data_IF_298416712544
#
_entry.id   IF_298416712544
#
_cell.length_a   1.000
_cell.length_b   1.000
_cell.length_c   1.000
_cell.angle_alpha   90.00
_cell.angle_beta   90.00
_cell.angle_gamma   90.00
#
_symmetry.space_group_name_H-M   'P 1'
#
loop_
_entity.id
_entity.type
_entity.pdbx_description
1 polymer ?
#
# COMPACT_ATOMS: atom_id res chain seq x y z
N UNK A 1 19.44 -24.84 -10.04
CA UNK A 1 19.04 -23.44 -9.31
C UNK A 1 19.26 -22.62 -10.00
N UNK A 2 17.88 -21.67 -10.58
CA UNK A 2 18.00 -20.73 -11.30
C UNK A 2 19.33 -19.94 -11.42
N UNK A 3 19.95 -18.98 -11.77
CA UNK A 3 20.82 -17.61 -11.35
C UNK A 3 20.52 -16.51 -12.59
N UNK A 4 20.59 -15.33 -11.91
CA UNK A 4 20.85 -14.28 -12.25
C UNK A 4 21.98 -14.05 -13.67
N UNK A 5 21.18 -13.72 -14.66
CA UNK A 5 21.85 -13.83 -16.46
C UNK A 5 22.06 -12.24 -16.79
N UNK A 6 21.56 -11.39 -16.18
CA UNK A 6 21.92 -9.93 -16.24
C UNK A 6 20.90 -9.47 -16.03
N UNK A 7 20.79 -7.95 -14.96
CA UNK A 7 19.76 -7.03 -15.18
C UNK A 7 19.91 -5.48 -15.53
N UNK A 8 18.99 -4.89 -16.04
CA UNK A 8 19.19 -4.09 -16.47
C UNK A 8 17.76 -3.08 -16.42
N UNK A 9 18.14 -1.50 -15.87
CA UNK A 9 16.97 -0.62 -15.53
C UNK A 9 17.14 0.33 -16.90
N UNK A 10 15.84 0.78 -16.61
CA UNK A 10 15.30 2.21 -17.57
C UNK A 10 14.68 3.14 -16.97
N UNK A 11 14.43 4.11 -17.27
CA UNK A 11 13.38 5.11 -16.78
C UNK A 11 11.98 4.93 -17.36
N UNK A 12 10.60 4.91 -17.13
CA UNK A 12 9.75 5.01 -17.70
C UNK A 12 8.62 5.97 -16.84
N UNK A 13 7.64 6.18 -17.22
CA UNK A 13 6.47 7.14 -16.79
C UNK A 13 5.27 6.50 -15.54
N UNK A 14 5.42 6.93 -14.70
CA UNK A 14 4.21 6.50 -13.49
C UNK A 14 3.00 7.08 -14.01
N UNK A 15 1.65 6.68 -13.62
CA UNK A 15 0.43 6.95 -13.51
C UNK A 15 0.47 8.52 -13.43
N UNK A 16 1.26 9.58 -13.04
CA UNK A 16 1.49 10.96 -12.69
C UNK A 16 2.27 11.72 -13.74
N UNK A 17 2.22 10.73 -14.44
CA UNK A 17 3.72 11.30 -15.81
C UNK A 17 4.94 11.70 -14.78
N UNK A 18 5.42 11.02 -13.84
CA UNK A 18 6.88 11.30 -13.26
C UNK A 18 7.66 10.46 -13.57
N UNK A 19 8.85 10.37 -13.56
CA UNK A 19 10.03 9.58 -13.93
C UNK A 19 10.07 8.36 -12.80
N UNK A 20 9.98 7.49 -13.10
CA UNK A 20 10.48 5.97 -12.08
C UNK A 20 11.21 4.86 -13.00
N UNK A 21 11.51 4.11 -11.89
CA UNK A 21 12.28 3.32 -12.33
C UNK A 21 11.77 1.58 -12.93
N UNK A 22 12.35 1.20 -13.67
CA UNK A 22 11.48 -0.49 -14.25
C UNK A 22 12.91 -1.12 -14.65
N UNK A 23 12.97 -2.42 -13.98
CA UNK A 23 14.06 -3.11 -13.84
C UNK A 23 13.61 -4.65 -14.76
N UNK A 24 14.49 -5.03 -15.76
CA UNK A 24 14.51 -6.53 -16.24
C UNK A 24 15.86 -7.06 -15.59
N UNK A 25 14.88 -8.69 -15.67
CA UNK A 25 16.49 -9.41 -14.60
C UNK A 25 15.89 -10.68 -15.65
N UNK A 26 16.75 -11.24 -15.93
CA UNK A 26 16.99 -12.53 -16.69
C UNK A 26 17.74 -13.39 -16.22
N UNK A 27 16.92 -14.66 -16.46
CA UNK A 27 17.66 -16.21 -15.66
C UNK A 27 17.71 -17.44 -16.97
N UNK A 28 18.11 -18.65 -16.70
CA UNK A 28 17.85 -19.46 -17.68
C UNK A 28 16.05 -20.17 -17.52
N UNK A 29 15.18 -19.16 -16.83
CA UNK A 29 13.89 -19.61 -16.85
C UNK A 29 13.38 -18.69 -17.18
N UNK A 30 13.66 -17.23 -17.84
CA UNK A 30 13.51 -16.60 -18.60
C UNK A 30 13.68 -15.00 -18.28
N UNK A 31 12.14 -14.09 -18.56
CA UNK A 31 12.78 -13.00 -18.55
C UNK A 31 11.38 -12.21 -17.63
N UNK A 32 12.18 -11.77 -16.38
CA UNK A 32 11.26 -10.91 -15.32
C UNK A 32 11.49 -9.31 -15.14
N UNK A 33 9.89 -8.64 -14.73
CA UNK A 33 10.27 -7.49 -14.96
C UNK A 33 9.44 -6.73 -13.84
N UNK A 34 9.53 -5.71 -13.39
CA UNK A 34 8.89 -5.14 -12.36
C UNK A 34 9.75 -3.69 -11.95
N UNK A 35 8.79 -2.84 -11.78
CA UNK A 35 8.73 -0.99 -11.98
C UNK A 35 8.68 -0.72 -10.26
N UNK A 36 9.20 0.38 -10.04
CA UNK A 36 9.10 1.17 -8.96
C UNK A 36 7.37 1.78 -8.38
N UNK A 37 6.47 2.09 -7.60
CA UNK A 37 5.92 3.06 -7.74
C UNK A 37 6.59 4.10 -6.69
N UNK A 38 5.94 5.41 -7.11
CA UNK A 38 5.94 6.50 -6.27
C UNK A 38 5.46 7.83 -5.26
N UNK A 39 5.44 8.00 -4.46
CA UNK A 39 4.24 8.85 -3.35
C UNK A 39 4.33 10.29 -3.71
N UNK A 40 3.08 10.72 -3.16
CA UNK A 40 2.82 12.29 -3.14
C UNK A 40 3.40 12.41 -1.89
N UNK A 41 3.25 12.34 -0.74
CA UNK A 41 4.01 12.48 0.71
C UNK A 41 5.23 11.17 0.85
N UNK A 42 6.36 11.65 1.37
CA UNK A 42 7.41 11.03 2.08
C UNK A 42 7.44 11.05 3.32
N UNK A 43 7.58 10.84 3.83
CA UNK A 43 7.69 10.49 5.27
C UNK A 43 9.38 10.74 5.69
N UNK A 44 9.31 11.26 6.63
CA UNK A 44 10.69 11.36 7.31
C UNK A 44 11.77 10.53 7.52
N UNK A 45 11.37 9.12 7.65
CA UNK A 45 11.60 7.84 8.20
C UNK A 45 11.45 7.06 7.56
N UNK A 46 10.65 6.95 5.64
CA UNK A 46 10.84 6.24 4.51
C UNK A 46 12.39 5.74 4.32
N UNK A 47 12.60 4.82 3.64
CA UNK A 47 13.90 4.11 2.53
C UNK A 47 13.95 5.53 1.74
N UNK A 48 15.35 5.85 1.79
CA UNK A 48 15.71 7.02 1.07
C UNK A 48 15.37 6.68 -0.30
N UNK A 49 15.01 7.61 -1.71
CA UNK A 49 15.40 7.39 -2.93
C UNK A 49 16.44 8.62 -3.74
N UNK A 50 16.77 8.12 -4.63
CA UNK A 50 17.79 9.11 -5.46
C UNK A 50 16.87 9.38 -6.39
N UNK A 51 17.21 10.58 -7.43
CA UNK A 51 16.54 10.60 -8.73
C UNK A 51 16.48 9.43 -9.90
N UNK A 52 16.02 9.23 -10.45
CA UNK A 52 15.63 8.12 -11.47
C UNK A 52 16.36 8.07 -12.31
N UNK A 53 17.04 9.26 -12.74
CA UNK A 53 18.21 8.99 -13.85
C UNK A 53 19.60 8.10 -12.52
N UNK A 54 19.91 8.64 -11.46
CA UNK A 54 21.11 8.50 -10.41
C UNK A 54 20.53 6.51 -10.04
N UNK A 55 19.32 6.55 -10.01
CA UNK A 55 18.82 5.21 -9.75
C UNK A 55 19.27 3.66 -10.74
N UNK A 56 18.72 4.55 -12.15
CA UNK A 56 18.85 3.75 -13.26
C UNK A 56 20.90 3.47 -13.67
N UNK A 57 21.41 4.34 -13.04
CA UNK A 57 22.87 4.56 -13.08
C UNK A 57 23.03 3.00 -12.27
N UNK A 58 22.34 3.53 -10.84
CA UNK A 58 23.40 2.53 -9.94
C UNK A 58 22.50 0.93 -10.09
N UNK A 59 21.65 0.95 -10.24
CA UNK A 59 21.13 -0.95 -10.77
C UNK A 59 22.45 -1.24 -11.97
N UNK A 60 22.02 -0.31 -13.46
CA UNK A 60 23.06 -0.87 -14.30
C UNK A 60 24.73 -0.95 -13.89
N UNK A 61 24.92 0.40 -13.36
CA UNK A 61 26.66 0.09 -12.84
C UNK A 61 27.46 -0.81 -11.90
N UNK A 62 26.52 -0.14 -10.46
CA UNK A 62 26.42 -1.34 -9.33
C UNK A 62 25.90 -2.37 -9.03
N UNK A 63 24.65 -2.34 -9.07
CA UNK A 63 23.63 -3.61 -8.80
C UNK A 63 24.05 -4.76 -9.50
N UNK A 64 23.72 -4.55 -10.65
CA UNK A 64 23.64 -5.41 -12.30
C UNK A 64 24.93 -6.38 -11.56
N UNK A 65 25.90 -5.58 -11.85
CA UNK A 65 28.00 -6.67 -11.45
C UNK A 65 27.79 -7.35 -10.40
N UNK A 66 27.53 -7.10 -9.11
CA UNK A 66 27.50 -7.61 -7.91
C UNK A 66 25.99 -8.55 -7.61
N UNK A 67 25.22 -8.72 -8.64
CA UNK A 67 24.08 -9.87 -8.31
C UNK A 67 24.21 -10.82 -9.32
N UNK A 68 25.05 -10.37 -10.46
CA UNK A 68 25.35 -11.47 -12.01
C UNK A 68 25.60 -12.88 -10.80
N UNK A 69 24.91 -14.12 -11.62
CA UNK A 69 25.71 -15.25 -11.27
C UNK A 69 25.03 -15.81 -9.82
N UNK A 70 24.21 -14.47 -8.86
CA UNK A 70 23.35 -15.21 -7.62
C UNK A 70 22.15 -15.79 -8.18
N UNK A 71 21.37 -17.09 -6.94
CA UNK A 71 20.57 -17.91 -7.12
C UNK A 71 19.47 -16.78 -6.84
N UNK A 72 18.40 -16.80 -7.31
CA UNK A 72 17.29 -16.00 -7.01
C UNK A 72 16.39 -16.85 -6.42
N UNK A 73 16.44 -17.76 -5.84
CA UNK A 73 16.03 -18.47 -4.86
C UNK A 73 16.33 -18.21 -3.63
N UNK A 74 17.58 -17.49 -3.48
CA UNK A 74 17.97 -17.04 -2.41
C UNK A 74 17.76 -15.37 -1.95
N UNK A 75 16.29 -14.67 -2.15
CA UNK A 75 15.99 -13.61 -1.47
C UNK A 75 16.03 -12.56 -0.56
N UNK A 76 16.47 -13.61 0.68
CA UNK A 76 17.15 -12.98 1.43
C UNK A 76 18.17 -12.38 1.45
N UNK A 77 19.15 -13.57 0.73
CA UNK A 77 20.65 -13.17 0.59
C UNK A 77 21.12 -11.89 -0.22
N UNK A 78 20.22 -11.85 -1.46
CA UNK A 78 20.18 -10.76 -2.99
C UNK A 78 19.49 -9.19 -1.62
N UNK A 79 18.47 -9.22 -1.01
CA UNK A 79 18.19 -7.95 -0.61
C UNK A 79 19.38 -7.72 0.62
N UNK A 80 19.76 -8.72 1.15
CA UNK A 80 20.91 -8.29 2.09
C UNK A 80 22.15 -7.55 1.15
N UNK A 81 22.33 -8.05 -0.06
CA UNK A 81 23.53 -7.38 -0.81
C UNK A 81 22.65 -6.29 -0.93
N UNK A 82 21.50 -6.00 -1.50
CA UNK A 82 21.15 -4.36 -2.14
C UNK A 82 20.90 -3.26 -1.27
N UNK A 83 20.92 -3.79 0.38
CA UNK A 83 20.47 -3.05 1.34
C UNK A 83 21.98 -2.45 1.39
N UNK A 84 23.29 -3.02 1.60
CA UNK A 84 24.55 -2.59 1.85
C UNK A 84 25.18 -1.87 0.45
N UNK A 85 24.57 -1.83 -0.72
CA UNK A 85 24.65 -1.02 -1.63
C UNK A 85 24.35 0.78 -1.95
N UNK A 86 23.74 0.82 -0.66
CA UNK A 86 22.64 2.21 -0.59
C UNK A 86 22.25 3.08 -1.93
N UNK A 87 21.69 2.48 -2.82
CA UNK A 87 21.99 3.01 -4.32
C UNK A 87 19.99 3.50 -4.28
N UNK A 88 19.58 3.93 -3.11
CA UNK A 88 18.05 4.51 -3.22
C UNK A 88 17.36 3.26 -3.16
N UNK A 89 16.01 3.43 -3.28
CA UNK A 89 14.73 2.75 -2.35
C UNK A 89 14.06 2.25 -3.67
N UNK A 90 14.02 3.52 -4.81
CA UNK A 90 13.68 3.28 -6.35
C UNK A 90 14.28 2.27 -6.73
N UNK A 91 15.46 1.87 -6.48
CA UNK A 91 16.47 1.12 -7.36
C UNK A 91 16.62 -0.50 -6.99
N UNK A 92 16.60 -0.46 -5.60
CA UNK A 92 16.22 -1.76 -5.00
C UNK A 92 15.00 -2.44 -4.77
N UNK A 93 14.20 -1.78 -4.70
CA UNK A 93 12.39 -2.07 -4.90
C UNK A 93 12.58 -3.12 -6.14
N UNK A 94 12.51 -2.99 -7.13
CA UNK A 94 12.39 -3.14 -8.69
C UNK A 94 13.10 -4.64 -8.84
N UNK A 95 14.03 -4.45 -8.42
CA UNK A 95 15.00 -5.70 -8.12
C UNK A 95 15.03 -6.63 -7.05
N UNK A 96 14.16 -6.26 -6.23
CA UNK A 96 14.25 -7.17 -5.16
C UNK A 96 12.72 -7.89 -5.60
N UNK A 97 11.95 -7.15 -6.25
CA UNK A 97 10.75 -7.83 -6.68
C UNK A 97 10.82 -8.76 -8.02
N UNK A 98 11.22 -8.41 -9.01
CA UNK A 98 12.28 -8.81 -10.33
C UNK A 98 12.79 -10.39 -9.54
N UNK A 99 13.65 -10.36 -8.60
CA UNK A 99 14.28 -11.76 -8.23
C UNK A 99 12.95 -12.48 -7.45
N UNK A 100 12.36 -11.74 -6.31
CA UNK A 100 10.94 -12.49 -5.85
C UNK A 100 10.21 -13.33 -7.21
N UNK A 101 9.91 -12.82 -8.42
CA UNK A 101 9.17 -13.52 -9.83
C UNK A 101 9.98 -14.29 -10.03
N UNK A 102 11.15 -14.29 -10.62
CA UNK A 102 11.98 -15.46 -11.05
C UNK A 102 12.43 -15.85 -10.18
N UNK A 103 12.43 -16.12 -8.66
CA UNK A 103 12.48 -16.97 -7.51
C UNK A 103 10.99 -17.96 -7.72
N UNK A 104 9.81 -17.30 -8.23
CA UNK A 104 8.84 -18.16 -8.31
C UNK A 104 8.64 -19.26 -9.12
N UNK A 105 9.39 -18.69 -10.27
CA UNK A 105 9.47 -19.44 -12.05
C UNK A 105 10.67 -20.57 -11.41
N UNK A 106 11.46 -20.08 -10.83
CA UNK A 106 12.28 -21.38 -10.81
C UNK A 106 12.40 -22.27 -9.90
N UNK A 107 10.86 -22.19 -9.39
CA UNK A 107 10.55 -23.11 -8.32
C UNK A 107 8.63 -23.72 -9.14
N UNK A 108 8.57 -23.36 -10.20
CA UNK A 108 7.75 -23.57 -11.08
C UNK A 108 6.05 -23.29 -10.41
N UNK A 109 5.98 -22.41 -9.45
CA UNK A 109 4.87 -21.83 -8.82
C UNK A 109 4.37 -20.51 -8.70
N UNK A 110 2.79 -20.16 -8.65
CA UNK A 110 2.78 -19.13 -9.03
C UNK A 110 3.19 -18.05 -7.65
N UNK A 111 3.48 -16.84 -8.01
CA UNK A 111 4.31 -15.95 -7.03
C UNK A 111 3.62 -15.43 -5.49
N UNK A 112 2.21 -15.87 -5.77
CA UNK A 112 1.68 -15.91 -4.43
C UNK A 112 2.26 -16.88 -3.40
N UNK A 113 2.25 -18.08 -4.06
CA UNK A 113 2.28 -19.33 -3.25
C UNK A 113 3.68 -19.20 -3.22
N UNK A 114 4.57 -18.84 -3.91
CA UNK A 114 6.23 -18.52 -3.68
C UNK A 114 6.75 -17.32 -2.64
N UNK A 115 5.64 -16.20 -2.61
CA UNK A 115 5.60 -15.66 -0.91
C UNK A 115 5.23 -15.66 -0.14
N UNK A 116 4.35 -16.61 0.03
CA UNK A 116 3.21 -17.66 1.02
C UNK A 116 4.76 -18.76 1.39
N UNK A 117 5.45 -19.23 1.02
CA UNK A 117 6.79 -19.87 0.99
C UNK A 117 7.41 -19.39 1.99
N UNK A 118 7.90 -18.26 1.30
CA UNK A 118 8.94 -17.42 2.14
C UNK A 118 8.69 -17.01 3.33
N UNK A 119 7.09 -16.36 3.27
CA UNK A 119 6.21 -15.80 4.66
C UNK A 119 6.29 -16.97 5.43
N UNK A 120 5.83 -17.91 5.57
CA UNK A 120 5.37 -19.21 6.74
C UNK A 120 6.12 -20.35 6.71
N UNK A 121 6.44 -20.62 7.49
CA UNK A 121 6.77 -21.93 7.69
C UNK A 121 6.27 -23.19 6.54
N UNK A 122 7.04 -23.89 6.14
CA UNK A 122 6.34 -25.01 5.35
C UNK A 122 5.27 -25.75 5.50
N UNK A 123 3.95 -25.92 4.92
CA UNK A 123 2.79 -26.75 5.17
C UNK A 123 1.95 -25.43 6.00
N UNK A 124 2.11 -24.57 6.09
CA UNK A 124 1.13 -23.51 6.94
C UNK A 124 0.07 -22.23 5.83
N UNK A 125 0.87 -22.39 4.88
CA UNK A 125 0.08 -21.63 3.73
C UNK A 125 -1.33 -21.26 3.77
N UNK A 126 -1.68 -19.74 4.54
CA UNK A 126 -3.48 -19.78 4.69
C UNK A 126 -3.30 -18.59 3.16
N UNK A 127 -3.25 -19.07 2.22
CA UNK A 127 -3.70 -18.67 0.75
C UNK A 127 -5.31 -18.20 0.79
N UNK A 128 -5.50 -16.73 1.40
CA UNK A 128 -6.92 -16.03 1.23
C UNK A 128 -6.51 -14.62 0.55
N UNK A 129 -7.17 -14.37 -0.76
CA UNK A 129 -7.72 -13.35 -0.88
C UNK A 129 -7.83 -12.09 -0.24
N UNK A 130 -7.43 -10.97 0.11
CA UNK A 130 -7.34 -9.66 0.80
C UNK A 130 -8.79 -9.35 0.37
N UNK A 131 -9.37 -8.32 1.52
CA UNK A 131 -10.33 -7.70 1.21
C UNK A 131 -10.06 -6.48 0.67
N UNK A 132 -10.92 -5.88 -0.91
CA UNK A 132 -10.05 -4.67 -1.02
C UNK A 132 -11.12 -3.60 -0.61
N UNK A 133 -10.29 -2.27 -0.02
CA UNK A 133 -10.99 -0.99 0.29
C UNK A 133 -10.73 -0.13 -0.97
N UNK A 134 -11.66 -0.05 -1.45
CA UNK A 134 -11.82 1.10 -2.85
C UNK A 134 -12.20 2.50 -3.04
N UNK A 135 -10.87 2.95 -3.06
CA UNK A 135 -11.09 4.16 -3.13
C UNK A 135 -11.99 5.01 -3.86
N UNK A 136 -13.22 5.60 -3.15
CA UNK A 136 -14.63 6.33 -4.35
C UNK A 136 -14.10 8.21 -4.45
N UNK A 137 -13.78 8.79 -3.04
CA UNK A 137 -13.74 10.16 -2.86
C UNK A 137 -12.46 10.37 -2.21
N UNK A 138 -11.76 11.57 -2.89
CA UNK A 138 -10.47 12.05 -2.71
C UNK A 138 -11.15 13.52 -1.49
N UNK A 139 -9.69 13.81 -0.86
CA UNK A 139 -9.37 15.19 -0.06
C UNK A 139 -8.14 15.36 -0.16
N UNK A 140 -8.00 16.33 0.72
CA UNK A 140 -6.48 16.42 0.97
C UNK A 140 -5.81 16.30 0.43
N UNK A 141 -3.90 15.85 0.17
CA UNK A 141 -3.28 15.75 -0.62
C UNK A 141 -3.63 15.57 -2.26
N UNK A 142 -4.80 14.36 -2.37
CA UNK A 142 -5.04 13.61 -3.26
C UNK A 142 -5.73 14.22 -4.25
N UNK A 143 -6.46 15.45 -3.82
CA UNK A 143 -7.60 16.06 -4.41
C UNK A 143 -7.32 17.49 -4.52
N UNK A 144 -7.70 18.45 -5.71
CA UNK A 144 -7.72 19.82 -5.64
C UNK A 144 -9.05 20.29 -4.83
N UNK A 145 -9.71 20.32 -3.79
CA UNK A 145 -11.00 20.15 -2.93
C UNK A 145 -10.64 20.78 -1.63
N UNK A 146 -11.90 21.45 -0.74
CA UNK A 146 -11.44 21.97 0.19
C UNK A 146 -12.24 20.66 0.95
N UNK A 147 -12.27 19.44 1.05
CA UNK A 147 -12.34 18.15 1.46
C UNK A 147 -10.92 17.92 2.51
N UNK A 148 -10.86 17.45 3.73
CA UNK A 148 -9.26 17.60 4.30
C UNK A 148 -9.11 16.27 4.39
N UNK A 149 -9.80 15.60 4.69
CA UNK A 149 -9.53 13.57 4.51
C UNK A 149 -9.57 13.39 3.33
N UNK A 150 -8.13 12.82 3.18
CA UNK A 150 -7.65 12.33 2.32
C UNK A 150 -8.10 11.36 1.35
N UNK A 151 -9.05 10.38 1.91
CA UNK A 151 -9.17 8.86 1.22
C UNK A 151 -10.49 8.03 2.34
N UNK A 152 -11.65 8.12 1.04
CA UNK A 152 -13.06 7.43 1.64
C UNK A 152 -13.11 5.87 0.63
N UNK A 153 -12.62 5.05 1.54
CA UNK A 153 -13.33 3.63 0.72
C UNK A 153 -14.23 3.24 1.24
N UNK A 154 -14.72 2.47 0.09
CA UNK A 154 -15.79 1.35 0.67
C UNK A 154 -15.10 0.24 0.43
N UNK A 155 -15.57 -0.88 1.23
CA UNK A 155 -15.41 -2.52 1.40
C UNK A 155 -16.81 -2.99 0.70
N UNK A 156 -17.46 -3.63 -0.16
CA UNK A 156 -18.36 -4.19 -0.35
C UNK A 156 -18.16 -5.69 0.36
N UNK A 157 -19.40 -6.01 0.82
CA UNK A 157 -19.18 -7.03 1.74
C UNK A 157 -19.60 -8.34 1.16
N UNK A 158 -19.08 -9.16 0.12
CA UNK A 158 -19.54 -9.84 -0.81
C UNK A 158 -18.67 -11.25 -0.20
N UNK A 159 -19.20 -12.17 -0.15
CA UNK A 159 -18.20 -13.73 -0.53
C UNK A 159 -16.58 -14.48 -0.94
N UNK A 160 -17.11 -13.62 -2.89
CA UNK A 160 -16.13 -13.75 -3.02
C UNK A 160 -15.37 -12.27 -3.66
N UNK A 161 -14.15 -11.79 -4.37
CA UNK A 161 -13.37 -10.82 -5.11
C UNK A 161 -13.84 -10.30 -5.93
N UNK A 162 -14.94 -11.63 -6.98
CA UNK A 162 -15.09 -10.50 -7.95
C UNK A 162 -16.13 -10.37 -7.68
N UNK A 163 -17.35 -10.50 -6.83
CA UNK A 163 -18.19 -10.27 -6.33
C UNK A 163 -18.21 -8.93 -5.84
N UNK A 164 -17.28 -9.02 -4.75
CA UNK A 164 -16.71 -7.58 -4.02
C UNK A 164 -16.27 -6.16 -5.29
N UNK A 165 -15.18 -6.35 -6.30
CA UNK A 165 -15.23 -5.83 -7.57
C UNK A 165 -16.04 -5.01 -8.09
N UNK A 166 -17.15 -6.41 -8.57
CA UNK A 166 -18.20 -5.98 -8.84
C UNK A 166 -19.67 -4.85 -8.99
N UNK A 167 -19.85 -4.76 -7.46
CA UNK A 167 -20.91 -4.16 -6.49
C UNK A 167 -19.42 -3.00 -6.34
N UNK A 168 -18.72 -2.78 -6.06
CA UNK A 168 -17.57 -1.62 -6.09
C UNK A 168 -17.22 -1.03 -7.28
N UNK A 169 -17.52 -1.68 -8.60
CA UNK A 169 -17.56 -1.03 -9.71
C UNK A 169 -19.22 -0.01 -10.09
N UNK A 170 -20.13 -0.89 -9.64
CA UNK A 170 -21.93 -0.34 -9.75
C UNK A 170 -21.71 0.99 -8.56
N UNK A 171 -20.99 0.80 -7.55
CA UNK A 171 -20.87 1.79 -6.93
C UNK A 171 -20.30 3.01 -7.43
N UNK A 172 -19.21 2.77 -7.87
CA UNK A 172 -18.37 3.61 -8.81
C UNK A 172 -19.52 4.38 -9.82
N UNK A 173 -19.83 3.37 -10.74
CA UNK A 173 -20.44 4.31 -11.44
C UNK A 173 -21.68 5.08 -10.56
N UNK A 174 -22.21 4.84 -10.10
CA UNK A 174 -23.39 5.21 -9.21
C UNK A 174 -22.84 6.61 -9.11
N UNK A 175 -21.94 6.96 -8.09
CA UNK A 175 -21.43 8.34 -7.81
C UNK A 175 -20.64 9.01 -8.79
N UNK A 176 -20.42 8.22 -9.99
CA UNK A 176 -19.44 9.26 -11.06
C UNK A 176 -20.92 9.82 -11.62
N UNK A 177 -22.27 8.74 -11.46
CA UNK A 177 -23.79 10.03 -12.12
C UNK A 177 -23.71 11.08 -11.29
N UNK A 178 -23.60 11.17 -9.98
CA UNK A 178 -23.49 12.15 -8.95
C UNK A 178 -22.63 13.11 -9.05
N UNK A 179 -21.73 12.45 -9.24
CA UNK A 179 -20.21 13.64 -8.80
C UNK A 179 -19.26 14.29 -10.18
N UNK A 180 -20.13 13.42 -11.33
CA UNK A 180 -19.40 14.42 -12.40
C UNK A 180 -17.71 12.57 -13.29
N UNK A 181 -17.43 13.19 -13.95
CA UNK A 181 -15.88 12.78 -14.25
C UNK A 181 -14.49 12.85 -13.93
N UNK A 182 -14.55 13.87 -12.94
CA UNK A 182 -13.26 14.23 -12.19
C UNK A 182 -12.89 13.76 -11.31
N UNK A 183 -11.41 12.87 -11.34
CA UNK A 183 -10.89 11.87 -10.63
C UNK A 183 -9.68 12.20 -10.42
N UNK A 184 -8.90 11.89 -8.76
CA UNK A 184 -7.39 12.21 -8.58
C UNK A 184 -6.98 11.17 -8.60
N UNK A 185 -5.08 11.54 -8.42
CA UNK A 185 -4.57 10.52 -8.88
C UNK A 185 -4.81 8.84 -8.73
N UNK A 186 -5.66 8.87 -7.88
CA UNK A 186 -5.95 7.12 -7.40
C UNK A 186 -7.35 6.41 -7.92
N UNK A 187 -7.99 7.96 -8.63
CA UNK A 187 -8.91 7.45 -9.49
C UNK A 187 -10.04 7.82 -8.46
N UNK A 188 -10.65 8.33 -7.46
CA UNK A 188 -11.50 8.39 -6.42
C UNK A 188 -12.35 10.21 -6.92
N UNK A 189 -13.48 10.05 -7.09
CA UNK A 189 -13.97 11.50 -7.22
C UNK A 189 -13.34 12.53 -6.70
N UNK A 190 -13.52 13.79 -6.44
CA UNK A 190 -12.51 15.29 -5.98
C UNK A 190 -14.13 16.01 -5.89
N UNK A 191 -14.92 15.97 -4.98
CA UNK A 191 -16.21 16.67 -5.44
C UNK A 191 -15.96 18.03 -4.24
N UNK A 192 -16.52 19.01 -4.19
CA UNK A 192 -16.16 20.26 -4.18
C UNK A 192 -16.93 20.69 -2.38
N UNK A 193 -16.23 19.20 -1.32
CA UNK A 193 -17.28 18.93 -0.35
C UNK A 193 -15.91 19.88 0.51
N UNK A 194 -16.40 19.79 2.03
CA UNK A 194 -15.90 20.67 3.06
C UNK A 194 -16.05 19.97 4.39
N UNK A 195 -17.16 18.96 4.50
CA UNK A 195 -16.63 18.15 5.60
C UNK A 195 -16.54 16.73 5.08
N UNK A 196 -16.38 15.69 5.91
CA UNK A 196 -16.50 14.42 5.86
C UNK A 196 -17.60 13.87 5.97
N UNK A 197 -18.90 14.35 6.53
CA UNK A 197 -19.80 14.10 6.75
C UNK A 197 -20.73 14.16 5.26
N UNK A 198 -20.55 14.91 4.57
CA UNK A 198 -20.84 14.91 2.91
C UNK A 198 -20.82 13.77 2.01
N UNK A 199 -19.42 13.35 2.29
CA UNK A 199 -18.67 12.24 1.61
C UNK A 199 -18.85 10.62 2.27
N UNK A 200 -19.04 10.73 3.69
CA UNK A 200 -19.94 9.41 3.87
C UNK A 200 -21.38 9.20 4.03
N UNK A 201 -22.21 10.16 3.72
CA UNK A 201 -24.23 10.42 3.06
C UNK A 201 -23.65 9.67 2.18
N UNK A 202 -22.51 9.85 1.35
CA UNK A 202 -23.29 9.47 -0.38
C UNK A 202 -22.90 7.23 -0.27
N UNK A 203 -22.24 7.23 0.87
CA UNK A 203 -21.43 5.85 0.80
C UNK A 203 -21.71 4.97 1.71
N UNK A 204 -23.06 5.50 2.65
CA UNK A 204 -23.64 5.32 4.36
C UNK A 204 -23.92 3.59 4.33
N UNK A 205 -24.14 3.02 3.22
CA UNK A 205 -24.69 1.69 2.71
C UNK A 205 -23.67 0.68 2.60
N UNK A 206 -22.17 1.27 2.99
CA UNK A 206 -21.14 0.73 2.52
C UNK A 206 -20.51 0.06 4.27
N UNK A 207 -19.61 -0.48 4.12
CA UNK A 207 -18.23 -0.47 5.06
C UNK A 207 -17.44 0.15 4.72
N UNK A 208 -17.14 1.35 5.62
CA UNK A 208 -15.76 2.25 5.10
C UNK A 208 -14.89 1.99 6.03
N UNK A 209 -13.53 2.51 4.90
CA UNK A 209 -12.36 2.95 6.09
C UNK A 209 -11.56 4.31 5.41
N UNK A 210 -11.84 5.13 6.39
CA UNK A 210 -11.35 6.46 5.58
C UNK A 210 -9.47 6.44 6.16
N UNK A 211 -8.96 6.71 5.12
CA UNK A 211 -7.66 7.71 5.30
C UNK A 211 -7.17 9.33 5.80
N UNK A 212 -7.49 9.69 6.64
CA UNK A 212 -7.49 11.08 7.60
C UNK A 212 -6.01 11.48 7.10
N UNK A 213 -5.10 11.11 7.11
CA UNK A 213 -3.98 11.69 6.98
C UNK A 213 -3.70 13.18 8.01
N UNK A 214 -3.84 12.93 9.18
CA UNK A 214 -3.85 14.13 9.96
C UNK A 214 -2.91 14.59 9.94
N UNK A 215 -1.15 14.70 9.85
CA UNK A 215 -0.29 15.33 10.22
C UNK A 215 -0.56 16.01 8.86
N UNK A 216 -0.99 16.49 7.96
CA UNK A 216 -0.97 17.51 6.33
C UNK A 216 -1.99 18.47 7.44
N UNK A 217 -2.87 18.14 8.44
CA UNK A 217 -3.48 19.64 8.94
C UNK A 217 -3.55 19.92 10.54
N UNK A 218 -1.98 19.12 10.79
CA UNK A 218 -1.77 19.47 12.31
C UNK A 218 -1.09 20.12 12.54
N UNK A 219 -1.12 21.61 13.64
CA UNK A 219 -0.16 22.82 13.44
C UNK A 219 -0.95 23.10 14.39
N UNK A 220 0.57 23.72 15.58
CA UNK A 220 0.60 24.43 17.03
C UNK A 220 -0.22 23.93 17.99
N UNK A 221 -0.07 21.84 18.14
CA UNK A 221 -0.74 21.27 18.85
C UNK A 221 -2.18 21.19 18.90
N UNK A 222 -2.81 21.34 17.47
CA UNK A 222 -4.77 21.44 16.94
C UNK A 222 -4.39 20.41 15.61
N UNK A 223 -5.62 20.38 15.41
CA UNK A 223 -6.07 19.90 13.87
C UNK A 223 -7.25 21.05 13.69
N UNK A 224 -6.22 21.62 12.42
CA UNK A 224 -7.25 22.58 11.53
C UNK A 224 -8.00 22.05 10.33
N UNK A 225 -8.78 21.80 10.72
CA UNK A 225 -9.90 21.37 9.33
C UNK A 225 -10.46 22.19 8.68
N UNK A 226 -11.13 22.52 7.79
CA UNK A 226 -12.53 23.70 6.96
C UNK A 226 -13.52 23.47 7.77
N UNK A 227 -13.73 22.81 8.59
CA UNK A 227 -15.33 22.28 9.53
C UNK A 227 -14.69 23.25 10.49
N UNK A 228 -13.16 23.62 11.16
CA UNK A 228 -12.82 24.25 12.23
C UNK A 228 -11.75 23.88 12.91
N UNK A 229 -11.23 24.31 13.96
CA UNK A 229 -10.15 23.89 15.14
C UNK A 229 -10.72 23.16 15.86
N UNK A 230 -9.46 21.66 16.05
CA UNK A 230 -10.34 21.23 16.77
C UNK A 230 -8.70 20.76 18.06
N UNK A 231 -9.15 20.98 19.38
CA UNK A 231 -7.73 20.10 20.50
C UNK A 231 -7.90 18.52 20.05
N UNK A 232 -6.78 18.31 20.23
CA UNK A 232 -6.43 16.67 20.39
C UNK A 232 -7.92 15.69 21.09
N UNK A 233 -8.16 16.31 21.91
CA UNK A 233 -9.99 16.17 23.00
C UNK A 233 -10.83 15.76 22.29
N UNK A 234 -11.04 17.14 21.44
CA UNK A 234 -12.16 17.19 20.89
C UNK A 234 -12.30 16.41 19.46
N UNK A 235 -10.94 16.12 18.88
CA UNK A 235 -10.76 15.42 17.46
C UNK A 235 -11.20 14.22 17.84
N UNK A 236 -10.79 13.51 18.79
CA UNK A 236 -10.72 11.87 19.43
C UNK A 236 -12.70 12.22 19.49
N UNK A 237 -13.12 13.10 20.26
CA UNK A 237 -14.80 13.17 20.31
C UNK A 237 -15.61 13.38 18.81
N UNK A 238 -15.19 14.12 17.81
CA UNK A 238 -15.09 13.79 16.51
C UNK A 238 -15.38 12.75 15.66
N UNK A 239 -14.28 11.91 16.22
CA UNK A 239 -14.34 10.70 15.36
C UNK A 239 -15.07 9.35 16.05
N UNK A 240 -15.23 9.64 17.50
CA UNK A 240 -16.49 8.62 18.08
C UNK A 240 -17.25 9.09 17.41
N UNK A 241 -17.97 9.92 17.26
CA UNK A 241 -19.43 10.97 16.74
C UNK A 241 -19.57 10.14 15.26
N UNK A 242 -18.14 10.27 14.41
CA UNK A 242 -18.34 9.74 13.17
C UNK A 242 -18.70 8.14 13.07
N UNK A 243 -17.82 7.36 13.68
CA UNK A 243 -17.93 6.15 14.25
C UNK A 243 -19.33 5.56 14.35
N UNK A 244 -19.78 5.82 15.07
CA UNK A 244 -21.04 6.11 15.70
C UNK A 244 -22.37 6.40 15.11
N UNK A 245 -21.85 7.50 14.23
CA UNK A 245 -23.07 7.49 12.98
C UNK A 245 -23.36 6.37 11.74
N UNK A 246 -21.81 6.65 11.10
CA UNK A 246 -21.73 5.87 9.78
C UNK A 246 -20.90 4.20 10.56
N UNK A 247 -20.67 3.93 9.21
CA UNK A 247 -20.49 1.83 9.34
C UNK A 247 -19.19 2.09 8.91
N UNK A 248 -18.15 2.39 9.88
CA UNK A 248 -16.75 3.01 9.51
C UNK A 248 -15.68 1.92 10.29
N UNK A 249 -15.66 1.12 9.87
CA UNK A 249 -14.55 -0.33 10.66
C UNK A 249 -13.41 0.00 10.85
N UNK A 250 -12.82 1.27 9.83
CA UNK A 250 -11.09 1.94 10.17
C UNK A 250 -11.16 2.81 10.06
N UNK A 251 -9.97 3.47 10.47
CA UNK A 251 -9.26 5.05 10.38
C UNK A 251 -7.80 4.71 9.94
N UNK A 252 -7.62 5.28 8.94
CA UNK A 252 -6.09 5.39 8.87
C UNK A 252 -5.62 6.59 9.00
N UNK A 253 -4.16 6.65 10.11
CA UNK A 253 -3.73 8.03 10.20
C UNK A 253 -4.37 9.33 10.98
N UNK A 254 -5.84 8.72 11.78
CA UNK A 254 -6.32 9.59 12.53
C UNK A 254 -5.76 10.59 13.55
N UNK A 255 -4.64 10.89 13.65
CA UNK A 255 -3.85 12.08 14.19
C UNK A 255 -2.50 12.01 13.60
N UNK A 256 -1.82 13.25 14.17
CA UNK A 256 -0.59 13.19 13.13
C UNK A 256 0.60 12.26 14.02
N UNK A 257 1.62 11.83 12.81
CA UNK A 257 2.50 10.89 13.62
C UNK A 257 3.50 11.53 15.06
N UNK A 258 3.53 12.89 15.17
CA UNK A 258 3.85 13.18 16.56
C UNK A 258 3.06 13.52 17.43
N UNK A 259 1.50 13.27 17.40
CA UNK A 259 0.84 13.40 18.19
C UNK A 259 0.51 12.44 19.33
N UNK A 260 1.62 10.82 19.79
CA UNK A 260 1.17 10.19 20.22
C UNK A 260 0.29 9.61 21.33
N UNK A 261 0.05 10.83 21.88
CA UNK A 261 -0.89 11.17 23.26
C UNK A 261 -2.44 10.66 22.86
N UNK A 262 -2.81 11.19 21.60
CA UNK A 262 -3.91 11.02 20.81
C UNK A 262 -3.99 9.50 20.31
N UNK A 263 -2.97 9.08 19.18
CA UNK A 263 -3.21 8.08 19.25
C UNK A 263 -3.25 6.71 20.15
N UNK A 264 -2.82 6.55 21.33
CA UNK A 264 -3.01 6.14 23.00
C UNK A 264 -4.34 6.14 23.41
N UNK A 265 -4.55 7.26 23.70
CA UNK A 265 -6.39 7.65 24.23
C UNK A 265 -7.01 7.21 23.62
N UNK A 266 -7.33 7.26 21.83
CA UNK A 266 -8.41 6.88 20.57
C UNK A 266 -8.18 5.54 20.92
N UNK A 267 -9.29 4.69 21.34
CA UNK A 267 -9.31 3.30 21.78
C UNK A 267 -10.58 2.81 20.73
N UNK A 268 -11.16 3.10 19.78
CA UNK A 268 -13.10 2.53 19.66
C UNK A 268 -12.64 0.94 19.10
N UNK A 269 -13.81 0.17 19.03
CA UNK A 269 -13.85 -1.26 18.21
C UNK A 269 -13.90 -1.22 16.96
N UNK A 270 -12.63 -0.53 16.33
CA UNK A 270 -12.43 -0.76 14.92
C UNK A 270 -10.89 -0.78 14.58
N UNK A 271 -10.67 -1.19 13.25
CA UNK A 271 -9.05 -0.50 12.66
C UNK A 271 -8.70 0.73 12.93
N UNK A 272 -7.52 0.93 13.46
CA UNK A 272 -6.83 1.69 13.48
C UNK A 272 -5.37 1.48 12.67
N UNK A 273 -5.35 1.96 11.98
CA UNK A 273 -4.29 1.61 11.37
C UNK A 273 -3.24 3.34 10.89
N UNK A 274 -2.00 2.53 11.17
CA UNK A 274 -0.68 3.62 11.40
C UNK A 274 0.03 3.37 9.74
N UNK A 275 0.05 4.52 9.19
CA UNK A 275 0.63 4.47 7.84
C UNK A 275 1.75 5.53 7.81
N UNK A 276 1.80 6.96 7.97
CA UNK A 276 2.68 8.16 8.57
C UNK A 276 3.62 7.29 9.54
N UNK A 277 2.47 6.98 10.83
CA UNK A 277 2.96 6.38 12.28
C UNK A 277 3.93 5.33 11.88
N UNK A 278 3.71 4.37 10.91
CA UNK A 278 4.58 3.27 11.08
C UNK A 278 5.56 3.37 9.83
N UNK A 279 5.80 3.53 8.87
CA UNK A 279 6.41 3.98 7.64
C UNK A 279 6.85 2.42 7.11
N UNK A 280 6.09 1.45 6.98
CA UNK A 280 6.80 -0.12 7.01
C UNK A 280 7.71 -0.57 7.88
N UNK A 281 7.65 0.68 9.10
CA UNK A 281 9.33 0.18 9.74
C UNK A 281 9.65 -0.67 10.73
N UNK A 282 9.90 -2.03 11.07
CA UNK A 282 10.07 -2.53 12.23
C UNK A 282 10.41 -1.96 13.34
N UNK A 283 11.03 -1.34 13.52
CA UNK A 283 11.63 -0.36 14.58
C UNK A 283 10.24 0.39 15.45
N UNK A 284 9.40 1.00 14.33
CA UNK A 284 8.38 1.76 14.18
C UNK A 284 7.34 1.00 14.97
N UNK A 285 7.04 -0.23 13.96
CA UNK A 285 6.27 -1.23 14.22
C UNK A 285 6.30 -1.27 15.85
N UNK A 286 7.40 -1.68 16.20
CA UNK A 286 7.60 -2.22 17.71
C UNK A 286 7.44 -0.98 18.64
N UNK A 287 7.74 -0.48 18.91
CA UNK A 287 7.39 1.23 19.55
C UNK A 287 6.18 1.26 19.39
N UNK A 288 5.35 1.14 18.23
CA UNK A 288 3.56 1.62 18.40
C UNK A 288 2.84 0.52 19.36
N UNK A 289 3.39 -0.58 19.17
CA UNK A 289 3.21 -1.75 19.67
C UNK A 289 3.00 -1.62 21.26
N UNK A 290 4.67 -1.10 21.65
CA UNK A 290 4.63 -1.01 23.26
C UNK A 290 4.05 -0.01 23.69
N UNK A 291 3.67 0.75 23.03
CA UNK A 291 3.14 2.62 23.48
C UNK A 291 1.43 2.05 23.38
N UNK A 292 0.74 0.79 22.48
CA UNK A 292 -0.54 0.47 22.35
C UNK A 292 -0.69 2.14 21.47
N UNK A 293 -0.51 1.94 20.37
CA UNK A 293 -0.96 3.07 19.44
C UNK A 293 -1.96 2.98 18.34
N UNK A 294 -1.78 1.60 17.30
CA UNK A 294 -2.96 1.33 16.54
C UNK A 294 -2.87 -0.46 16.32
N UNK A 295 -3.54 -1.13 15.38
CA UNK A 295 -3.87 -2.38 15.90
C UNK A 295 -3.57 -2.57 13.86
N UNK A 296 -3.77 -1.58 13.30
CA UNK A 296 -3.40 -1.86 11.98
C UNK A 296 -2.13 -1.21 11.30
N UNK A 297 -1.46 -2.41 10.52
CA UNK A 297 -0.27 -1.70 9.72
C UNK A 297 -0.64 -1.66 8.09
N UNK A 298 -0.33 -0.70 7.28
CA UNK A 298 -0.16 -0.26 6.12
C UNK A 298 1.12 -0.30 5.81
N UNK A 299 1.41 -1.38 4.54
CA UNK A 299 2.22 -2.01 4.41
C UNK A 299 2.55 -1.32 2.85
N UNK A 300 3.68 -0.94 2.98
CA UNK A 300 4.29 -0.03 1.44
C UNK A 300 4.97 -0.65 1.08
N UNK A 301 5.43 -1.60 -0.06
CA UNK A 301 7.10 -1.88 0.06
C UNK A 301 8.17 -1.67 -0.23
N UNK A 302 7.67 -0.43 -1.22
CA UNK A 302 8.64 0.50 -1.48
C UNK A 302 9.10 1.78 -0.51
N UNK A 303 8.48 1.88 0.83
CA UNK A 303 8.74 2.58 1.81
C UNK A 303 10.00 1.87 2.77
N UNK A 304 10.08 0.50 2.73
CA UNK A 304 11.26 -0.21 3.78
C UNK A 304 12.14 -0.46 2.50
N UNK A 305 11.93 -1.06 1.14
CA UNK A 305 12.89 -0.57 -0.09
C UNK A 305 12.87 -2.16 -0.52
N UNK A 306 13.00 -3.50 0.32
CA UNK A 306 13.26 -4.88 0.16
C UNK A 306 11.60 -5.71 -0.10
N UNK A 307 11.68 -6.69 -0.40
CA UNK A 307 10.65 -7.52 -0.33
C UNK A 307 10.79 -8.70 1.30
N UNK A 308 12.17 -8.72 1.45
CA UNK A 308 12.60 -9.07 2.60
C UNK A 308 12.16 -8.50 3.70
N UNK A 309 12.67 -7.32 3.59
CA UNK A 309 12.08 -6.09 4.79
C UNK A 309 10.51 -6.10 5.10
N UNK A 310 10.00 -5.96 3.77
CA UNK A 310 8.74 -6.04 3.87
C UNK A 310 7.80 -7.44 4.58
N UNK A 311 8.32 -8.11 4.70
CA UNK A 311 8.03 -9.63 4.67
C UNK A 311 8.31 -9.52 6.42
N UNK A 312 9.70 -9.22 6.56
CA UNK A 312 9.81 -8.85 8.12
C UNK A 312 8.43 -7.98 8.80
N UNK A 313 8.91 -6.91 8.44
CA UNK A 313 7.80 -6.22 8.95
C UNK A 313 5.77 -6.50 8.96
N UNK A 314 6.05 -7.41 8.23
CA UNK A 314 4.31 -8.19 7.67
C UNK A 314 4.48 -9.12 9.01
N UNK A 315 5.82 -10.10 9.35
CA UNK A 315 5.56 -11.14 10.42
C UNK A 315 5.80 -10.48 11.81
N UNK A 316 6.32 -9.64 11.78
CA UNK A 316 6.18 -8.93 12.62
C UNK A 316 4.54 -8.19 13.42
N UNK A 317 3.65 -7.51 12.83
CA UNK A 317 2.76 -7.39 12.35
C UNK A 317 1.69 -8.18 13.01
N UNK A 318 1.94 -9.51 12.37
CA UNK A 318 1.00 -10.32 12.51
C UNK A 318 1.05 -11.25 13.95
N UNK A 319 2.59 -11.03 15.05
CA UNK A 319 2.70 -11.61 15.81
C UNK A 319 2.16 -10.98 17.14
N UNK A 320 1.71 -9.48 16.51
CA UNK A 320 0.90 -8.88 17.65
C UNK A 320 -0.45 -9.06 17.76
N UNK A 321 -0.54 -9.58 16.37
CA UNK A 321 -2.29 -10.23 16.36
C UNK A 321 -3.23 -8.80 14.75
N UNK A 322 -2.33 -8.25 14.88
CA UNK A 322 -2.56 -7.07 14.21
C UNK A 322 -3.08 -7.12 12.72
N UNK A 323 -4.19 -6.46 11.91
CA UNK A 323 -4.57 -6.42 10.74
C UNK A 323 -3.42 -5.58 9.52
N UNK A 324 -3.33 -6.35 8.12
CA UNK A 324 -2.21 -5.59 7.51
C UNK A 324 -3.20 -5.14 6.54
N UNK A 325 -3.13 -3.95 6.13
CA UNK A 325 -3.61 -3.36 4.59
C UNK A 325 -2.28 -3.45 3.80
N UNK A 326 -2.16 -4.33 2.88
CA UNK A 326 -1.08 -3.97 1.76
C UNK A 326 -1.51 -2.62 0.42
N UNK A 327 -0.91 -1.83 0.25
CA UNK A 327 -0.93 -0.67 -0.15
C UNK A 327 0.08 -0.75 -1.69
N UNK A 328 -1.01 0.17 -2.35
CA UNK A 328 -0.66 0.71 -3.64
C UNK A 328 0.16 2.06 -3.17
N UNK A 329 0.83 3.31 -4.12
CA UNK A 329 1.30 4.70 -3.94
C UNK A 329 0.52 5.35 -4.80
N UNK A 330 0.63 6.47 -4.58
CA UNK A 330 -0.46 7.62 -5.53
C UNK A 330 0.49 7.59 -7.08
N UNK A 331 1.89 7.67 -7.17
CA UNK A 331 2.25 7.09 -8.41
C UNK A 331 2.25 5.71 -8.77
N UNK A 332 1.33 5.14 -9.34
CA UNK A 332 1.57 3.34 -9.31
C UNK A 332 1.82 3.40 -10.96
N UNK A 333 2.36 1.94 -11.03
CA UNK A 333 2.52 1.32 -12.62
C UNK A 333 1.94 0.19 -12.89
N UNK A 334 2.11 -0.15 -13.94
CA UNK A 334 0.91 -1.19 -14.38
C UNK A 334 1.76 -2.46 -13.91
N UNK A 335 2.42 -2.45 -12.79
CA UNK A 335 2.62 -3.90 -12.01
C UNK A 335 2.21 -3.98 -11.26
N UNK A 336 1.69 -5.65 -11.06
CA UNK A 336 0.48 -6.08 -10.48
C UNK A 336 1.43 -6.44 -8.89
N UNK A 337 2.42 -6.51 -8.51
CA UNK A 337 3.33 -7.23 -7.47
C UNK A 337 2.70 -7.70 -6.04
N UNK A 338 2.02 -6.17 -5.66
CA UNK A 338 1.03 -6.15 -4.41
C UNK A 338 -0.26 -7.04 -4.49
N UNK A 339 -0.77 -7.49 -5.06
CA UNK A 339 -2.38 -8.79 -5.38
C UNK A 339 -1.39 -9.93 -4.76
N UNK A 340 -0.27 -10.34 -5.96
CA UNK A 340 0.34 -11.70 -5.13
C UNK A 340 1.07 -11.56 -3.73
N UNK A 341 1.45 -10.49 -3.82
CA UNK A 341 2.19 -9.84 -2.11
C UNK A 341 1.13 -10.33 -0.75
N UNK A 342 0.01 -9.41 -1.47
CA UNK A 342 -1.10 -9.59 -0.61
C UNK A 342 -1.82 -10.82 -0.19
N UNK A 343 -1.94 -11.91 -1.36
CA UNK A 343 -2.30 -13.15 -1.40
C UNK A 343 -1.20 -13.81 -0.68
N UNK A 344 0.06 -13.63 -0.85
CA UNK A 344 1.37 -14.72 -0.35
C UNK A 344 1.04 -14.50 1.20
N UNK A 345 1.50 -13.40 1.66
CA UNK A 345 1.35 -13.04 3.16
C UNK A 345 0.31 -13.38 4.07
N UNK A 346 -0.69 -13.11 3.33
CA UNK A 346 -2.83 -13.09 3.56
C UNK A 346 -2.63 -12.06 4.71
N UNK A 347 -2.53 -10.97 3.58
CA UNK A 347 -3.23 -9.70 4.36
C UNK A 347 -4.39 -9.47 4.20
N UNK A 348 -5.17 -8.84 5.62
CA UNK A 348 -6.19 -9.19 5.35
C UNK A 348 -7.29 -8.06 4.79
N UNK A 349 -6.38 -6.80 4.04
CA UNK A 349 -6.77 -6.01 3.19
C UNK A 349 -5.67 -5.69 2.24
N UNK A 350 -6.25 -5.10 0.83
CA UNK A 350 -5.73 -4.23 0.08
C UNK A 350 -6.39 -3.24 -0.11
N UNK A 351 -5.46 -2.05 -0.34
CA UNK A 351 -5.95 -0.71 -1.03
C UNK A 351 -5.28 -0.70 -1.99
N UNK A 352 -5.53 -0.34 -3.10
CA UNK A 352 -5.17 -0.15 -4.59
C UNK A 352 -5.92 0.70 -5.75
N UNK A 353 -6.31 2.13 -5.26
CA UNK A 353 -7.33 2.63 -5.67
C UNK A 353 -8.82 2.32 -5.81
N UNK A 354 -8.89 3.63 -6.84
CA UNK A 354 -10.35 2.89 -7.60
C UNK A 354 -10.92 1.74 -8.46
N UNK A 355 -11.36 1.23 -8.80
CA UNK A 355 -12.26 0.63 -9.33
C UNK A 355 -11.61 1.43 -10.63
N UNK A 356 -11.09 2.42 -10.99
CA UNK A 356 -10.75 3.16 -12.59
C UNK A 356 -9.28 3.25 -12.54
N UNK A 357 -8.86 3.73 -13.37
CA UNK A 357 -7.55 3.72 -13.88
C UNK A 357 -6.60 2.43 -14.21
N UNK A 358 -5.86 2.44 -15.17
CA UNK A 358 -5.07 0.99 -15.70
C UNK A 358 -4.14 0.54 -14.46
N UNK A 359 -3.36 1.64 -13.85
CA UNK A 359 -2.63 1.07 -12.96
C UNK A 359 -3.07 0.19 -11.64
N UNK A 360 -4.30 0.64 -11.40
CA UNK A 360 -5.31 0.77 -10.25
C UNK A 360 -5.94 -1.24 -10.46
N UNK A 361 -6.34 -0.96 -11.59
CA UNK A 361 -7.17 -2.05 -12.45
C UNK A 361 -6.77 -3.23 -12.07
N UNK A 362 -4.85 -2.68 -12.56
CA UNK A 362 -4.13 -4.08 -13.29
C UNK A 362 -4.07 -4.93 -11.62
N UNK A 363 -3.90 -4.45 -10.84
CA UNK A 363 -3.82 -5.31 -9.61
C UNK A 363 -5.06 -5.83 -9.39
N UNK A 364 -6.40 -5.29 -9.53
CA UNK A 364 -7.55 -5.87 -9.30
C UNK A 364 -7.77 -7.00 -10.16
N UNK A 365 -7.76 -6.63 -11.29
CA UNK A 365 -7.07 -7.97 -12.20
C UNK A 365 -6.49 -9.32 -11.78
N UNK A 366 -5.67 -9.00 -11.28
CA UNK A 366 -4.36 -9.56 -10.89
C UNK A 366 -5.19 -10.64 -10.07
N UNK A 367 -5.56 -10.03 -9.18
CA UNK A 367 -6.71 -10.95 -7.73
C UNK A 367 -7.89 -11.66 -8.09
N UNK A 368 -8.53 -11.05 -9.64
CA UNK A 368 -9.22 -11.76 -9.86
C UNK A 368 -9.02 -13.26 -10.73
N UNK A 369 -7.62 -13.14 -11.64
CA UNK A 369 -6.79 -14.32 -12.07
C UNK A 369 -6.04 -15.45 -10.72
N UNK A 370 -5.91 -14.86 -9.82
CA UNK A 370 -5.81 -15.49 -8.20
C UNK A 370 -6.78 -16.38 -7.74
N UNK A 371 -7.94 -15.68 -8.06
CA UNK A 371 -9.22 -16.13 -7.83
C UNK A 371 -9.54 -17.13 -8.65
N UNK A 372 -9.50 -18.05 -9.57
CA UNK A 372 -9.65 -18.49 -10.61
C UNK A 372 -8.54 -19.70 -10.63
N UNK A 373 -7.25 -19.25 -10.26
CA UNK A 373 -6.28 -20.18 -9.96
C UNK A 373 -5.97 -21.01 -8.27
N UNK A 374 -7.33 -20.03 -7.35
CA UNK A 374 -7.23 -20.70 -6.15
C UNK A 374 -8.50 -21.57 -6.37
N UNK A 375 -9.42 -22.04 -6.80
CA UNK A 375 -10.54 -23.06 -7.68
C UNK A 375 -9.58 -24.38 -8.05
#
# INVERSE_FOLDING_TARGET
MSKIKSIKARKILDSRAQWTVEVDLVTDRGFFRDSAPSGASKGKHEAKTVDSQTAVMNVNRIAAPRLKGKNVADQKGIDEILKKLNIGANATTPISMAVCRAGAAAQGQPLYKYLGNIFLPIGKNILQLPRAAFNVINGGAHAENDLDFQEFMVLPQEKTFRKSLEAAAEIYQKLRKKLGKNVGDEGGFAPPFQIPEQALELIKDNKVIIDVAASQFYSEGKYKIKRGVFTPEGFIRYYRNLVKKYPIIGLEDPFSETDLASWKKFKPNILIIGDDLLVTNPARIKTAKEKNLCNGLLLKINQIGTVTEALEAAKLAKSYGWKIMVSHRSGETCDDFISDFAVGIGADYIKAGAPARVERTAKYNRLLRIEEELK
#
